data_IF_791042849529
#
_entry.id   IF_791042849529
#
_cell.length_a   1.000
_cell.length_b   1.000
_cell.length_c   1.000
_cell.angle_alpha   90.00
_cell.angle_beta   90.00
_cell.angle_gamma   90.00
#
_symmetry.space_group_name_H-M   'P 1'
#
loop_
_entity.id
_entity.type
_entity.pdbx_description
1 polymer ?
#
# COMPACT_ATOMS: atom_id res chain seq x y z
N UNK A 1 12.55 -4.07 -44.43
CA UNK A 1 11.95 -3.85 -43.01
C UNK A 1 12.74 -4.35 -42.02
N UNK A 2 13.25 -2.57 -41.10
CA UNK A 2 13.58 -2.83 -40.19
C UNK A 2 13.65 -2.16 -39.03
N UNK A 3 12.20 -1.32 -39.61
CA UNK A 3 10.99 -0.86 -38.17
C UNK A 3 10.61 -1.37 -36.99
N UNK A 4 10.70 -2.84 -37.32
CA UNK A 4 9.93 -3.31 -36.36
C UNK A 4 10.55 -3.69 -35.01
N UNK A 5 11.76 -3.90 -35.00
CA UNK A 5 12.34 -3.85 -33.59
C UNK A 5 12.40 -2.75 -32.75
N UNK A 6 12.40 -1.47 -33.49
CA UNK A 6 12.81 -0.16 -32.77
C UNK A 6 11.32 0.13 -32.31
N UNK A 7 10.11 -0.35 -32.27
CA UNK A 7 8.93 0.07 -32.26
C UNK A 7 8.92 -0.93 -31.16
N UNK A 8 8.91 -2.02 -31.60
CA UNK A 8 8.48 -3.10 -30.61
C UNK A 8 9.18 -3.36 -29.23
N UNK A 9 10.35 -2.44 -29.16
CA UNK A 9 11.22 -2.15 -27.98
C UNK A 9 11.12 -0.80 -27.16
N UNK A 10 10.43 -0.44 -27.98
CA UNK A 10 9.82 1.21 -27.23
C UNK A 10 8.37 0.89 -26.87
N UNK A 11 8.01 -0.25 -27.35
CA UNK A 11 6.32 -0.21 -26.34
C UNK A 11 6.83 -1.71 -25.48
N UNK A 12 7.93 -2.12 -25.03
CA UNK A 12 7.96 -2.87 -23.84
C UNK A 12 8.53 -2.12 -23.03
N UNK A 13 9.24 -1.31 -23.42
CA UNK A 13 9.44 0.05 -22.67
C UNK A 13 8.82 0.56 -22.05
N UNK A 14 7.77 1.17 -22.60
CA UNK A 14 6.93 1.86 -22.02
C UNK A 14 6.02 1.09 -21.12
N UNK A 15 5.76 -0.48 -21.66
CA UNK A 15 4.66 -0.89 -20.46
C UNK A 15 5.79 -1.10 -19.32
N UNK A 16 6.62 -1.16 -19.36
CA UNK A 16 7.82 -1.28 -18.21
C UNK A 16 7.78 -0.04 -16.89
N UNK A 17 7.56 0.88 -17.85
CA UNK A 17 7.53 2.24 -17.04
C UNK A 17 5.84 2.64 -16.43
N UNK A 18 5.04 2.21 -17.18
CA UNK A 18 3.42 2.03 -16.95
C UNK A 18 3.68 0.96 -15.41
N UNK A 19 4.01 0.06 -15.54
CA UNK A 19 3.72 -0.92 -14.59
C UNK A 19 4.69 -0.71 -13.23
N UNK A 20 5.90 0.13 -13.21
CA UNK A 20 6.18 0.78 -12.54
C UNK A 20 5.30 2.18 -11.70
N UNK A 21 5.03 2.73 -11.89
CA UNK A 21 4.23 4.16 -11.89
C UNK A 21 2.95 3.31 -11.29
N UNK A 22 2.38 1.95 -11.40
CA UNK A 22 1.42 1.38 -10.49
C UNK A 22 2.00 1.05 -9.49
N UNK A 23 3.23 1.16 -8.84
CA UNK A 23 3.49 0.96 -7.37
C UNK A 23 3.51 2.37 -6.83
N UNK A 24 2.53 2.87 -6.56
CA UNK A 24 2.41 4.36 -6.15
C UNK A 24 1.97 3.89 -4.58
N UNK A 25 2.06 4.62 -3.48
CA UNK A 25 1.79 4.68 -2.07
C UNK A 25 0.27 4.61 -2.10
N UNK A 26 -0.29 3.34 -2.39
CA UNK A 26 -1.76 3.23 -1.82
C UNK A 26 -1.85 3.46 -0.19
N UNK A 27 -3.52 4.09 -0.05
CA UNK A 27 -3.69 4.24 1.58
C UNK A 27 -3.81 2.76 1.61
N UNK A 28 -3.33 2.07 2.44
CA UNK A 28 -3.66 0.57 3.45
C UNK A 28 -4.07 1.08 5.14
N UNK A 29 -4.11 0.19 5.21
CA UNK A 29 -4.86 -0.23 6.90
C UNK A 29 -4.33 -1.70 7.36
N UNK A 30 -3.66 -1.35 8.81
CA UNK A 30 -3.56 -2.32 9.02
C UNK A 30 -4.39 -2.43 10.80
N UNK A 31 -4.69 -3.43 11.24
CA UNK A 31 -5.35 -3.12 12.66
C UNK A 31 -4.23 -4.43 13.55
N UNK A 32 -4.02 -3.59 14.88
CA UNK A 32 -3.15 -4.90 15.54
C UNK A 32 -4.33 -4.74 16.83
N UNK A 33 -4.50 -6.16 17.68
CA UNK A 33 -5.71 -6.15 18.29
C UNK A 33 -5.08 -6.99 19.67
N UNK A 34 -5.01 -5.99 21.07
CA UNK A 34 -4.32 -6.84 21.51
C UNK A 34 -4.83 -7.17 22.86
N UNK A 35 -5.15 -8.04 24.25
CA UNK A 35 -5.64 -7.79 25.56
C UNK A 35 -4.13 -7.48 26.77
N UNK A 36 -4.69 -6.17 27.54
CA UNK A 36 -3.67 -6.11 28.59
C UNK A 36 -4.85 -5.97 29.65
N UNK A 37 -4.87 -6.63 30.87
CA UNK A 37 -5.12 -7.13 31.80
C UNK A 37 -7.06 -6.93 31.82
N UNK A 38 -7.45 -7.57 30.88
CA UNK A 38 -9.18 -7.66 30.15
C UNK A 38 -9.52 -6.37 29.68
N UNK A 39 -8.83 -5.67 29.29
CA UNK A 39 -8.73 -4.36 28.12
C UNK A 39 -8.82 -4.81 26.88
N UNK A 40 -9.77 -5.19 26.09
CA UNK A 40 -9.54 -5.70 24.34
C UNK A 40 -9.31 -4.10 24.08
N UNK A 41 -7.91 -4.11 23.03
CA UNK A 41 -7.65 -3.00 22.42
C UNK A 41 -7.39 -3.12 21.21
N UNK A 42 -8.13 -2.28 20.12
CA UNK A 42 -7.75 -2.82 18.63
C UNK A 42 -7.18 -1.23 18.44
N UNK A 43 -5.91 -1.17 17.19
CA UNK A 43 -5.56 0.10 16.87
C UNK A 43 -5.36 -0.69 15.34
N UNK A 44 -6.04 0.57 14.57
CA UNK A 44 -6.22 0.50 12.98
C UNK A 44 -5.06 1.77 12.92
N UNK A 45 -4.39 1.59 12.03
CA UNK A 45 -2.97 2.73 11.14
C UNK A 45 -3.31 2.78 10.16
N UNK A 46 -3.99 3.39 9.48
CA UNK A 46 -4.21 3.78 8.19
C UNK A 46 -2.78 4.85 7.67
N UNK A 47 -2.16 4.01 6.37
CA UNK A 47 -0.60 4.50 5.88
C UNK A 47 -0.92 4.46 4.63
N UNK A 48 0.11 5.85 4.20
CA UNK A 48 0.60 5.94 2.79
C UNK A 48 1.81 5.82 2.63
N UNK A 49 2.28 4.78 1.70
CA UNK A 49 4.11 4.45 1.85
C UNK A 49 4.64 4.26 3.58
N UNK A 50 5.80 5.28 3.82
CA UNK A 50 6.02 4.98 5.31
C UNK A 50 5.50 5.70 6.19
N UNK A 51 4.59 6.90 5.50
CA UNK A 51 3.75 7.52 6.64
C UNK A 51 2.47 7.27 6.84
N UNK A 52 1.93 7.06 8.14
CA UNK A 52 0.94 6.85 8.91
C UNK A 52 -0.31 8.30 8.84
N UNK A 53 -1.40 8.22 8.02
CA UNK A 53 -2.17 9.43 7.66
C UNK A 53 -3.64 9.20 8.84
N UNK A 54 -3.77 8.41 9.37
CA UNK A 54 -5.00 8.22 10.12
C UNK A 54 -4.90 6.82 11.27
N UNK A 55 -4.60 7.32 12.47
CA UNK A 55 -4.68 6.43 13.23
C UNK A 55 -6.02 6.66 14.54
N UNK A 56 -6.86 5.14 14.23
CA UNK A 56 -8.18 4.74 15.39
C UNK A 56 -7.53 3.69 16.21
N UNK A 57 -7.75 4.60 17.66
CA UNK A 57 -8.08 3.02 18.58
C UNK A 57 -9.02 3.02 19.38
N UNK A 58 -9.46 2.16 19.67
CA UNK A 58 -11.03 1.33 20.61
C UNK A 58 -10.34 0.43 21.64
N UNK A 59 -10.87 0.81 23.08
CA UNK A 59 -10.77 0.21 23.38
C UNK A 59 -11.75 -0.51 24.19
N UNK A 60 -12.16 -1.66 24.74
CA UNK A 60 -13.35 -2.51 24.82
C UNK A 60 -12.58 -3.11 26.70
N UNK A 61 -13.42 -2.01 27.97
CA UNK A 61 -13.20 -2.64 29.05
C UNK A 61 -14.51 -3.64 29.39
N UNK A 62 -14.00 -4.91 29.68
CA UNK A 62 -15.26 -5.81 30.18
C UNK A 62 -15.54 -5.43 32.16
#
# INVERSE_FOLDING_TARGET
MKISGKLLSAALASVLVFSLAGCGDKEESKTFNANLAGTEISITYTYKGDKIIKQTSESKIS
#
